data_IF_371009944134
#
_entry.id   IF_371009944134
#
_cell.length_a   1.000
_cell.length_b   1.000
_cell.length_c   1.000
_cell.angle_alpha   90.00
_cell.angle_beta   90.00
_cell.angle_gamma   90.00
#
_symmetry.space_group_name_H-M   'P 1'
#
loop_
_entity.id
_entity.type
_entity.pdbx_description
1 polymer ?
#
# COMPACT_ATOMS: atom_id res chain seq x y z
N UNK A 1 -17.57 5.54 -11.70
CA UNK A 1 -17.59 5.42 -13.31
C UNK A 1 -16.36 4.96 -13.19
N UNK A 2 -16.60 4.28 -14.38
CA UNK A 2 -15.51 3.37 -15.09
C UNK A 2 -14.30 4.88 -16.04
N UNK A 3 -13.07 4.80 -15.96
CA UNK A 3 -12.53 5.98 -16.71
C UNK A 3 -12.48 4.75 -18.27
N UNK A 4 -13.07 5.67 -19.41
CA UNK A 4 -12.55 4.35 -20.77
C UNK A 4 -11.02 3.82 -20.60
N UNK A 5 -10.82 2.97 -21.00
CA UNK A 5 -9.54 2.25 -20.94
C UNK A 5 -8.87 1.88 -19.79
N UNK A 6 -9.46 1.48 -18.32
CA UNK A 6 -9.37 1.30 -17.52
C UNK A 6 -9.85 -0.19 -16.74
N UNK A 7 -9.24 -1.38 -16.87
CA UNK A 7 -10.33 -2.32 -16.30
C UNK A 7 -9.45 -2.56 -14.76
N UNK A 8 -10.11 -3.08 -14.18
CA UNK A 8 -9.91 -2.82 -12.32
C UNK A 8 -10.51 -4.50 -12.23
N UNK A 9 -9.87 -5.28 -11.84
CA UNK A 9 -10.13 -6.20 -10.89
C UNK A 9 -10.15 -6.02 -9.28
N UNK A 10 -11.23 -6.42 -8.59
CA UNK A 10 -11.23 -5.47 -7.09
C UNK A 10 -12.18 -7.33 -6.41
N UNK A 11 -10.47 -7.52 -5.59
CA UNK A 11 -11.14 -8.57 -4.56
C UNK A 11 -11.20 -8.06 -3.20
N UNK A 12 -12.52 -8.32 -2.69
CA UNK A 12 -12.33 -7.45 -0.84
C UNK A 12 -12.27 -6.26 -0.80
N UNK A 13 -11.79 -5.44 -1.60
CA UNK A 13 -11.29 -3.83 -0.93
C UNK A 13 -10.01 -4.15 -0.88
N UNK A 14 -9.41 -5.07 -0.87
CA UNK A 14 -8.00 -5.58 -0.44
C UNK A 14 -7.17 -5.76 -1.64
N UNK A 15 -7.47 -6.59 -2.29
CA UNK A 15 -6.25 -7.06 -4.04
C UNK A 15 -7.03 -6.66 -4.99
N UNK A 16 -6.56 -5.63 -5.95
CA UNK A 16 -7.06 -5.09 -6.89
C UNK A 16 -5.51 -5.57 -7.94
N UNK A 17 -5.97 -5.57 -9.39
CA UNK A 17 -5.37 -6.09 -10.38
C UNK A 17 -5.91 -4.77 -11.72
N UNK A 18 -5.10 -3.77 -11.96
CA UNK A 18 -5.73 -2.76 -13.09
C UNK A 18 -4.71 -2.95 -14.35
N UNK A 19 -5.84 -2.64 -15.39
CA UNK A 19 -4.87 -2.81 -16.57
C UNK A 19 -5.21 -1.77 -17.20
N UNK A 20 -4.60 -0.69 -17.95
CA UNK A 20 -4.75 0.35 -18.63
C UNK A 20 -4.17 0.74 -19.44
N UNK A 21 -4.60 0.83 -20.84
CA UNK A 21 -4.47 0.80 -22.41
C UNK A 21 -3.92 2.13 -22.61
N UNK A 22 -4.13 3.09 -22.15
CA UNK A 22 -3.23 4.47 -22.51
C UNK A 22 -2.65 5.08 -21.61
N UNK A 23 -1.81 6.16 -21.09
CA UNK A 23 -1.32 6.81 -20.44
C UNK A 23 -2.30 7.58 -19.40
N UNK A 24 -2.09 7.25 -18.19
CA UNK A 24 -3.32 7.74 -16.91
C UNK A 24 -2.41 8.47 -15.84
N UNK A 25 -2.65 8.92 -15.40
CA UNK A 25 -2.78 9.79 -14.43
C UNK A 25 -3.84 9.59 -12.93
N UNK A 26 -3.03 9.18 -11.98
CA UNK A 26 -4.18 9.34 -10.42
C UNK A 26 -3.43 10.00 -9.77
N UNK A 27 -4.35 10.42 -8.66
CA UNK A 27 -3.96 11.03 -7.29
C UNK A 27 -5.34 10.97 -6.53
N UNK A 28 -4.56 10.35 -5.97
CA UNK A 28 -5.38 9.52 -4.66
C UNK A 28 -5.14 9.57 -2.88
N UNK A 29 -5.69 9.75 -2.06
CA UNK A 29 -5.43 9.44 -0.80
C UNK A 29 -5.45 8.29 0.02
N UNK A 30 -4.32 7.69 0.20
CA UNK A 30 -3.83 6.22 0.56
C UNK A 30 -4.28 6.36 2.16
N UNK A 31 -5.44 5.47 2.48
CA UNK A 31 -5.66 5.82 4.17
C UNK A 31 -5.20 4.36 4.73
N UNK A 32 -4.83 2.90 4.02
CA UNK A 32 -3.70 2.31 4.40
C UNK A 32 -2.65 1.83 3.56
N UNK A 33 -1.65 0.73 4.50
CA UNK A 33 -0.65 0.58 3.24
C UNK A 33 -0.60 -0.01 1.80
N UNK A 34 -0.28 0.43 0.78
CA UNK A 34 -0.43 0.15 -0.44
C UNK A 34 0.69 -0.59 -1.15
N UNK A 35 0.93 -2.33 -1.60
CA UNK A 35 2.14 -2.65 -2.02
C UNK A 35 1.29 -2.78 -3.68
N UNK A 36 2.42 -2.46 -4.36
CA UNK A 36 2.20 -2.18 -6.05
C UNK A 36 3.31 -2.93 -6.52
N UNK A 37 2.82 -3.95 -7.63
CA UNK A 37 3.75 -4.17 -8.35
C UNK A 37 3.38 -4.27 -9.84
N UNK A 38 4.62 -3.96 -10.27
CA UNK A 38 4.57 -3.71 -11.89
C UNK A 38 4.66 -4.92 -12.81
N UNK A 39 3.07 -5.25 -13.58
CA UNK A 39 3.42 -6.79 -14.15
C UNK A 39 3.75 -6.71 -15.59
N UNK A 40 3.47 -5.51 -16.03
CA UNK A 40 3.91 -5.22 -17.51
C UNK A 40 3.37 -3.47 -17.48
N UNK A 41 3.92 -2.52 -18.70
CA UNK A 41 4.16 -1.32 -18.49
C UNK A 41 4.96 -0.79 -18.08
N UNK A 42 4.98 0.48 -17.51
CA UNK A 42 5.44 1.45 -16.78
C UNK A 42 4.85 2.16 -15.78
N UNK A 43 5.22 2.98 -14.78
CA UNK A 43 4.95 3.29 -13.81
C UNK A 43 5.45 4.62 -13.40
N UNK A 44 5.40 5.44 -13.14
CA UNK A 44 5.74 6.60 -12.68
C UNK A 44 5.33 6.91 -11.58
N UNK A 45 5.95 7.12 -10.19
CA UNK A 45 5.33 7.79 -8.91
C UNK A 45 6.39 9.04 -8.46
N UNK A 46 5.39 9.91 -7.85
CA UNK A 46 5.54 11.55 -8.05
C UNK A 46 5.84 11.79 -6.68
N UNK A 47 6.93 12.18 -6.07
CA UNK A 47 6.59 13.16 -4.66
C UNK A 47 6.95 13.81 -4.94
N UNK A 48 7.07 15.37 -3.32
CA UNK A 48 7.03 16.34 -3.62
C UNK A 48 9.05 16.79 -3.88
N UNK A 49 9.80 15.55 -4.02
CA UNK A 49 11.01 15.99 -4.18
C UNK A 49 11.77 14.91 -5.09
N UNK A 50 10.75 13.81 -5.48
CA UNK A 50 11.19 13.24 -6.40
C UNK A 50 10.58 12.46 -7.08
N UNK A 51 10.60 11.99 -8.63
CA UNK A 51 9.85 11.06 -9.65
C UNK A 51 10.84 9.68 -9.54
N UNK A 52 10.13 8.80 -9.40
CA UNK A 52 10.50 7.29 -9.49
C UNK A 52 9.59 6.79 -11.00
N UNK A 53 10.66 6.30 -11.66
CA UNK A 53 10.28 5.54 -12.44
C UNK A 53 10.14 4.03 -12.52
N UNK A 54 9.25 3.16 -12.55
CA UNK A 54 9.06 1.83 -12.30
C UNK A 54 8.91 1.28 -13.65
N UNK A 55 9.42 -0.03 -13.84
CA UNK A 55 9.16 -1.46 -14.81
C UNK A 55 8.91 -2.53 -14.42
N UNK A 56 8.74 -3.34 -15.55
CA UNK A 56 7.92 -4.26 -15.40
C UNK A 56 8.96 -5.41 -14.21
N UNK A 57 8.79 -5.94 -13.53
CA UNK A 57 9.10 -6.50 -12.64
C UNK A 57 9.84 -6.01 -11.14
N UNK A 58 9.69 -4.66 -10.88
CA UNK A 58 9.70 -3.71 -9.56
C UNK A 58 8.61 -3.70 -9.03
N UNK A 59 8.51 -3.35 -7.78
CA UNK A 59 7.74 -3.33 -6.68
C UNK A 59 7.88 -2.30 -5.76
N UNK A 60 6.87 -1.60 -5.32
CA UNK A 60 7.25 -0.76 -3.73
C UNK A 60 5.76 -0.90 -3.02
N UNK A 61 5.97 -0.36 -1.85
CA UNK A 61 5.15 -0.10 -0.95
C UNK A 61 5.11 1.74 -1.11
N UNK A 62 3.71 1.99 -1.13
CA UNK A 62 2.87 2.96 -0.57
C UNK A 62 2.38 2.73 0.97
N UNK A 63 3.11 4.27 1.84
CA UNK A 63 3.16 3.84 3.37
C UNK A 63 1.36 4.95 3.20
N UNK A 64 0.34 4.21 4.58
CA UNK A 64 -0.56 5.13 4.37
C UNK A 64 -0.92 6.38 4.80
N UNK A 65 -1.96 6.65 5.03
CA UNK A 65 -1.94 8.38 5.48
C UNK A 65 -1.09 9.42 4.81
N UNK A 66 -1.04 9.28 3.29
CA UNK A 66 -0.74 9.77 2.40
C UNK A 66 -1.49 10.66 0.47
N UNK A 67 -0.73 11.12 0.29
CA UNK A 67 -1.17 11.42 -0.98
C UNK A 67 -0.32 10.71 -2.11
N UNK A 68 -0.84 9.77 -3.08
CA UNK A 68 -0.33 9.16 -3.58
C UNK A 68 -0.24 9.48 -5.21
N UNK A 69 0.39 10.15 -5.78
CA UNK A 69 0.72 10.68 -6.93
C UNK A 69 1.23 9.43 -8.32
N UNK A 70 0.98 9.37 -8.88
CA UNK A 70 1.13 7.83 -10.27
C UNK A 70 0.52 8.58 -11.51
N UNK A 71 1.61 7.78 -12.61
CA UNK A 71 1.59 7.70 -14.13
C UNK A 71 1.75 6.58 -14.27
N UNK A 72 0.61 5.76 -14.80
CA UNK A 72 0.52 4.56 -15.62
C UNK A 72 0.93 4.96 -16.72
N UNK A 73 1.67 3.65 -17.64
CA UNK A 73 1.63 3.84 -18.54
C UNK A 73 2.05 2.83 -19.66
N UNK A 74 1.25 2.30 -21.07
CA UNK A 74 1.39 1.19 -21.68
C UNK A 74 3.19 1.27 -21.73
N UNK A 75 3.49 -0.21 -22.56
CA UNK A 75 4.81 -0.32 -22.84
C UNK A 75 5.46 0.15 -24.04
N UNK A 76 6.69 0.31 -24.56
CA UNK A 76 6.67 1.00 -26.05
C UNK A 76 6.31 0.14 -27.15
N UNK A 77 6.38 -0.83 -26.99
CA UNK A 77 5.17 -2.20 -27.85
C UNK A 77 4.02 -2.03 -27.87
N UNK A 78 3.56 -1.07 -27.15
CA UNK A 78 2.01 -1.18 -27.02
C UNK A 78 1.40 -2.08 -25.73
N UNK A 79 2.03 -2.97 -25.50
CA UNK A 79 1.69 -3.94 -24.16
C UNK A 79 0.96 -2.93 -22.94
N UNK A 80 -0.38 -2.88 -22.65
CA UNK A 80 -1.07 -1.90 -21.83
C UNK A 80 -0.55 -2.28 -20.03
N UNK A 81 0.23 -1.47 -19.48
CA UNK A 81 -0.20 -1.55 -18.09
C UNK A 81 -0.77 -2.28 -17.38
N UNK A 82 0.01 -3.30 -16.80
CA UNK A 82 -0.85 -3.73 -15.45
C UNK A 82 0.10 -4.16 -14.31
N UNK A 83 -0.74 -3.71 -13.18
CA UNK A 83 -0.27 -3.50 -11.96
C UNK A 83 -1.00 -3.86 -11.05
N UNK A 84 -0.52 -5.12 -10.09
CA UNK A 84 -1.12 -5.40 -8.92
C UNK A 84 -1.24 -4.34 -7.86
N UNK A 85 -2.28 -4.49 -6.74
CA UNK A 85 -2.15 -3.38 -5.57
C UNK A 85 -2.83 -4.38 -4.62
N UNK A 86 -1.98 -4.47 -3.98
CA UNK A 86 -2.34 -5.41 -2.21
C UNK A 86 -2.78 -4.01 -1.47
N UNK A 87 -3.61 -3.73 -0.55
CA UNK A 87 -3.89 -3.24 0.50
C UNK A 87 -3.19 -4.25 1.68
N UNK A 88 -2.37 -3.42 2.77
CA UNK A 88 -2.55 -3.71 4.19
C UNK A 88 -2.59 -3.02 5.25
N UNK A 89 -4.07 -3.59 5.39
CA UNK A 89 -5.00 -3.14 6.18
C UNK A 89 -4.65 -3.52 7.76
N UNK A 90 -4.62 -2.56 8.56
CA UNK A 90 -4.08 -2.07 9.83
C UNK A 90 -4.84 -3.41 10.82
N UNK A 91 -6.38 -3.42 10.44
CA UNK A 91 -6.56 -4.86 11.55
C UNK A 91 -5.85 -6.31 11.08
N UNK A 92 -5.68 -6.49 9.93
CA UNK A 92 -4.41 -7.59 9.17
C UNK A 92 -3.45 -7.57 9.99
N UNK A 93 -2.73 -6.17 9.40
CA UNK A 93 -1.35 -6.09 10.49
C UNK A 93 -1.14 -6.33 11.38
N UNK A 94 -2.07 -5.55 12.64
CA UNK A 94 -2.25 -6.45 14.31
C UNK A 94 -2.41 -7.73 14.24
N UNK A 95 -3.10 -8.20 13.76
CA UNK A 95 -3.66 -9.63 13.96
C UNK A 95 -2.37 -10.59 13.59
N UNK A 96 -1.73 -10.32 12.77
CA UNK A 96 -0.26 -10.85 12.16
C UNK A 96 0.87 -10.58 12.87
N UNK A 97 1.33 -9.11 13.67
CA UNK A 97 1.60 -9.03 14.63
C UNK A 97 1.95 -9.97 15.78
N UNK A 98 0.47 -10.02 16.25
CA UNK A 98 0.35 -10.42 17.38
C UNK A 98 0.32 -11.96 17.06
N UNK A 99 0.08 -12.72 16.29
CA UNK A 99 -0.01 -14.42 16.12
C UNK A 99 1.57 -14.79 15.88
N UNK A 100 2.45 -14.15 15.28
CA UNK A 100 3.59 -14.58 15.32
C UNK A 100 4.88 -13.73 16.11
N UNK A 101 3.93 -13.12 17.33
CA UNK A 101 5.15 -12.43 18.41
C UNK A 101 5.91 -11.43 17.70
N UNK A 102 5.75 -10.56 16.20
CA UNK A 102 6.78 -9.63 15.82
C UNK A 102 7.13 -8.53 16.96
N UNK A 103 7.90 -8.18 17.53
CA UNK A 103 8.71 -7.04 18.04
C UNK A 103 8.97 -6.04 17.14
N UNK A 104 8.71 -4.84 17.27
CA UNK A 104 9.34 -3.76 16.75
C UNK A 104 10.44 -2.97 17.16
N UNK A 105 10.62 -3.33 18.55
CA UNK A 105 11.97 -2.65 19.51
C UNK A 105 13.25 -2.52 18.75
N UNK A 106 13.85 -3.39 18.34
CA UNK A 106 15.21 -3.76 17.92
C UNK A 106 15.49 -3.25 16.36
N UNK A 107 14.75 -2.75 15.91
CA UNK A 107 14.63 -2.68 14.59
C UNK A 107 14.89 -1.28 14.06
N UNK A 108 16.36 -1.54 13.07
CA UNK A 108 16.93 -0.17 12.46
C UNK A 108 15.35 0.36 11.83
N UNK A 109 15.35 1.64 12.36
CA UNK A 109 14.00 2.55 11.90
C UNK A 109 14.19 2.62 10.25
N UNK A 110 13.29 2.77 9.67
CA UNK A 110 13.42 3.18 8.43
C UNK A 110 13.47 4.84 7.93
N UNK A 111 14.65 5.10 7.47
CA UNK A 111 15.74 6.62 7.58
C UNK A 111 14.42 7.41 6.96
N UNK A 112 14.02 7.27 5.70
CA UNK A 112 13.25 7.87 4.72
C UNK A 112 11.67 8.58 5.17
N UNK A 113 11.97 9.70 5.36
CA UNK A 113 10.55 10.64 5.04
C UNK A 113 9.50 10.08 3.73
N UNK A 114 9.90 9.47 3.03
CA UNK A 114 9.40 9.39 1.49
C UNK A 114 7.66 8.41 1.59
N UNK A 115 7.04 8.73 0.83
CA UNK A 115 5.87 8.18 1.01
C UNK A 115 5.74 7.10 0.14
N UNK A 116 6.82 6.80 -0.11
CA UNK A 116 7.03 5.37 -1.30
C UNK A 116 8.61 4.76 -0.57
N UNK A 117 8.38 3.45 -0.69
CA UNK A 117 9.17 2.73 0.15
C UNK A 117 9.63 1.88 -1.84
N UNK A 118 10.44 1.66 -1.92
CA UNK A 118 10.88 0.53 -2.65
C UNK A 118 11.42 -0.70 -2.37
N UNK A 119 11.04 -1.46 -3.01
CA UNK A 119 11.61 -2.76 -2.52
C UNK A 119 12.71 -3.31 -3.75
N UNK A 120 13.20 -3.98 -2.45
CA UNK A 120 14.97 -4.64 -3.40
C UNK A 120 14.74 -6.33 -4.08
N UNK A 121 14.79 -6.14 -5.60
CA UNK A 121 14.61 -7.22 -6.34
C UNK A 121 15.29 -8.34 -5.54
N UNK A 122 14.18 -8.97 -4.81
CA UNK A 122 14.44 -10.47 -4.15
C UNK A 122 13.73 -12.01 -4.45
N UNK A 123 14.52 -13.43 -5.09
CA UNK A 123 13.34 -14.11 -5.63
C UNK A 123 11.94 -14.29 -4.43
N UNK A 124 12.04 -14.12 -3.04
CA UNK A 124 11.31 -14.51 -2.64
C UNK A 124 10.16 -13.70 -2.92
N UNK A 125 10.14 -12.17 -3.09
CA UNK A 125 9.43 -10.96 -3.28
C UNK A 125 8.93 -11.57 -4.93
N UNK A 126 9.75 -11.92 -5.67
CA UNK A 126 9.62 -11.81 -7.28
C UNK A 126 8.04 -13.35 -7.15
N UNK A 127 8.85 -14.26 -6.20
CA UNK A 127 7.72 -15.72 -6.22
C UNK A 127 6.41 -15.44 -5.62
N UNK A 128 6.52 -14.61 -4.67
CA UNK A 128 5.10 -13.76 -4.30
C UNK A 128 4.40 -13.12 -4.91
N UNK A 129 4.76 -12.30 -5.65
CA UNK A 129 3.73 -11.58 -6.43
C UNK A 129 3.69 -12.90 -7.56
N UNK A 130 3.92 -13.38 -7.84
CA UNK A 130 4.20 -14.69 -9.59
C UNK A 130 2.83 -15.14 -8.48
N UNK A 131 2.78 -15.86 -7.56
CA UNK A 131 1.77 -15.98 -6.65
C UNK A 131 0.31 -15.93 -7.17
N UNK A 132 0.42 -14.10 -6.58
CA UNK A 132 -0.23 -13.47 -6.43
C UNK A 132 -1.44 -13.14 -7.66
N UNK A 133 -0.46 -13.21 -8.65
CA UNK A 133 -0.85 -12.40 -10.21
C UNK A 133 -1.91 -13.86 -10.69
N UNK A 134 -1.40 -15.44 -10.76
CA UNK A 134 -2.19 -15.82 -10.82
C UNK A 134 -3.79 -16.05 -10.59
N UNK A 135 -4.10 -15.65 -9.85
CA UNK A 135 -5.50 -15.41 -9.32
C UNK A 135 -6.09 -14.87 -9.95
N UNK A 136 -5.76 -13.80 -11.03
CA UNK A 136 -5.89 -12.64 -11.67
C UNK A 136 -6.25 -13.61 -13.43
N UNK A 137 -5.29 -14.64 -13.54
CA UNK A 137 -5.26 -14.99 -14.79
C UNK A 137 -6.45 -16.26 -14.81
N UNK A 138 -6.51 -17.18 -13.74
CA UNK A 138 -7.60 -18.22 -13.57
C UNK A 138 -8.85 -17.36 -13.76
N UNK A 139 -8.92 -16.03 -13.13
CA UNK A 139 -10.25 -15.37 -12.96
C UNK A 139 -11.13 -16.39 -11.58
N UNK A 140 -10.47 -16.77 -11.15
CA UNK A 140 -11.05 -17.24 -10.02
C UNK A 140 -10.49 -16.81 -8.48
N UNK A 141 -11.42 -16.40 -7.56
CA UNK A 141 -11.63 -15.88 -6.44
C UNK A 141 -11.14 -16.67 -5.40
N UNK A 142 -9.58 -16.54 -4.88
CA UNK A 142 -9.66 -17.16 -3.78
C UNK A 142 -10.72 -17.24 -2.23
N UNK A 143 -10.89 -17.97 -1.59
CA UNK A 143 -11.31 -17.87 -0.49
C UNK A 143 -10.97 -17.04 0.60
N UNK A 144 -11.62 -16.70 1.60
CA UNK A 144 -10.64 -15.20 2.68
C UNK A 144 -9.64 -16.36 3.35
N UNK A 145 -10.00 -16.73 3.85
CA UNK A 145 -8.85 -17.82 4.60
C UNK A 145 -7.49 -17.92 3.71
N UNK A 146 -7.91 -18.83 2.36
CA UNK A 146 -6.88 -18.74 1.37
C UNK A 146 -5.77 -16.99 1.26
N UNK A 147 -7.10 -15.69 1.41
CA UNK A 147 -6.37 -14.57 1.31
C UNK A 147 -6.36 -14.02 2.26
N UNK A 148 -6.53 -14.36 3.28
CA UNK A 148 -5.94 -14.38 4.58
C UNK A 148 -4.22 -14.85 4.62
N UNK A 149 -4.59 -15.92 4.01
CA UNK A 149 -2.59 -16.60 4.58
C UNK A 149 -1.89 -15.94 3.61
N UNK A 150 -1.99 -15.59 2.42
CA UNK A 150 -1.58 -14.72 1.42
C UNK A 150 -0.90 -13.43 1.75
N UNK A 151 -2.00 -12.75 2.28
CA UNK A 151 -1.27 -11.62 3.26
C UNK A 151 -0.35 -11.73 4.61
N UNK A 152 -0.50 -12.73 5.06
CA UNK A 152 0.26 -12.96 6.30
C UNK A 152 1.93 -13.43 5.88
N UNK A 153 1.70 -14.25 4.14
CA UNK A 153 2.54 -14.55 3.62
C UNK A 153 3.34 -13.20 3.16
N UNK A 154 2.79 -12.14 2.28
CA UNK A 154 3.25 -11.16 2.01
C UNK A 154 3.67 -10.43 3.26
N UNK A 155 3.08 -10.21 4.22
CA UNK A 155 3.48 -8.91 5.26
C UNK A 155 5.05 -9.96 5.90
N UNK A 156 5.27 -11.27 6.17
CA UNK A 156 6.30 -12.08 6.45
C UNK A 156 7.50 -12.11 5.38
N UNK A 157 6.99 -12.20 4.00
CA UNK A 157 8.15 -11.70 3.28
C UNK A 157 8.72 -10.57 3.41
N UNK A 158 7.96 -9.04 2.88
CA UNK A 158 8.69 -8.12 3.55
C UNK A 158 9.39 -7.82 4.58
N UNK A 159 9.01 -8.23 6.13
CA UNK A 159 10.27 -8.10 6.68
C UNK A 159 11.50 -8.89 6.85
N UNK A 160 11.39 -10.27 6.15
CA UNK A 160 11.93 -11.18 6.16
C UNK A 160 13.39 -10.30 4.93
N UNK A 161 13.16 -9.99 4.21
CA UNK A 161 13.28 -9.24 2.81
C UNK A 161 14.04 -7.54 3.08
N UNK A 162 13.17 -7.27 4.06
CA UNK A 162 13.52 -5.43 4.49
C UNK A 162 13.16 -5.72 5.80
N UNK A 163 13.97 -6.06 6.72
CA UNK A 163 13.88 -5.69 7.96
C UNK A 163 13.31 -4.48 8.46
N UNK A 164 13.79 -3.58 8.20
CA UNK A 164 13.71 -2.16 8.12
C UNK A 164 12.26 -1.82 8.23
N UNK A 165 11.23 -2.43 7.43
CA UNK A 165 9.87 -2.58 7.52
C UNK A 165 8.95 -2.72 8.49
N UNK A 166 9.33 -3.46 9.28
CA UNK A 166 8.73 -3.37 10.89
C UNK A 166 8.21 -2.23 11.36
N UNK A 167 9.46 -1.25 11.28
CA UNK A 167 9.35 0.35 11.65
C UNK A 167 8.19 0.90 10.73
N UNK A 168 7.92 0.58 10.01
CA UNK A 168 7.02 1.27 8.61
C UNK A 168 5.58 0.32 8.61
N UNK A 169 5.59 -0.73 8.59
CA UNK A 169 4.41 -1.53 9.04
C UNK A 169 3.56 -1.51 9.68
N UNK A 170 4.42 -1.79 11.08
CA UNK A 170 4.10 -1.73 12.35
C UNK A 170 3.49 -0.13 12.70
N UNK A 171 3.66 0.23 12.58
CA UNK A 171 3.56 1.86 13.22
C UNK A 171 1.96 2.06 13.03
N UNK A 172 1.74 2.12 14.26
CA UNK A 172 0.26 2.20 14.11
C UNK A 172 -0.42 3.74 15.15
N UNK A 173 0.64 4.54 14.72
CA UNK A 173 -0.18 5.92 14.93
C UNK A 173 -0.42 6.47 14.20
N UNK A 174 -1.55 7.31 14.47
CA UNK A 174 -2.28 8.18 13.72
C UNK A 174 -2.01 9.14 14.11
N UNK A 175 -1.64 9.96 13.49
CA UNK A 175 -1.01 11.45 13.48
C UNK A 175 -2.26 12.60 13.49
N UNK A 176 -3.37 12.54 13.11
CA UNK A 176 -4.67 13.10 13.55
C UNK A 176 -4.88 13.20 14.66
N UNK A 177 -4.76 12.23 15.67
CA UNK A 177 -5.38 11.88 16.78
C UNK A 177 -4.41 12.87 17.78
N UNK A 178 -3.22 12.73 17.40
CA UNK A 178 -2.02 13.55 18.54
C UNK A 178 -2.23 14.83 18.01
N UNK A 179 -2.41 15.40 17.07
CA UNK A 179 -2.87 16.71 16.54
C UNK A 179 -4.29 17.17 17.09
N UNK A 180 -5.36 16.41 16.94
CA UNK A 180 -6.24 16.73 17.85
C UNK A 180 -6.05 16.69 19.66
N UNK A 181 -5.26 15.92 20.37
CA UNK A 181 -5.02 15.80 21.88
C UNK A 181 -4.09 16.76 21.92
N UNK A 182 -3.09 17.20 21.27
CA UNK A 182 -2.30 18.70 21.15
C UNK A 182 -3.27 19.84 21.08
N UNK A 183 -4.34 20.34 20.02
CA UNK A 183 -4.72 20.96 19.83
C UNK A 183 -6.21 20.99 21.27
N UNK A 184 -6.82 20.13 21.73
CA UNK A 184 -7.20 20.20 22.98
C UNK A 184 -6.60 20.62 24.11
N UNK A 185 -5.78 20.42 23.97
CA UNK A 185 -5.00 20.95 25.37
C UNK A 185 -4.08 21.98 25.24
N UNK A 186 -3.84 22.66 23.90
CA UNK A 186 -4.00 24.62 23.80
C UNK A 186 -5.05 24.95 23.82
N UNK A 187 -6.15 24.41 23.45
CA UNK A 187 -7.37 24.95 23.52
C UNK A 187 -8.75 24.81 24.53
N UNK A 188 -8.16 24.68 25.86
CA UNK A 188 -9.22 23.33 26.68
C UNK A 188 -10.58 24.59 26.76
N UNK A 189 -11.28 26.23 26.51
CA UNK A 189 -12.09 26.64 26.64
C UNK A 189 -12.92 26.53 25.31
N UNK A 190 -12.62 26.40 24.62
CA UNK A 190 -13.24 26.80 22.78
C UNK A 190 -14.33 25.73 22.94
N UNK A 191 -14.29 24.24 23.54
CA UNK A 191 -15.24 23.34 23.44
C UNK A 191 -16.81 23.29 23.95
N UNK A 192 -16.86 24.06 25.29
CA UNK A 192 -17.53 24.36 26.26
C UNK A 192 -18.61 24.65 25.62
N UNK A 193 -19.05 25.94 24.48
CA UNK A 193 -20.53 26.88 24.62
C UNK A 193 -21.63 26.07 24.38
N UNK A 194 -21.63 24.57 23.51
CA UNK A 194 -22.83 23.71 23.17
C UNK A 194 -23.68 23.40 24.15
N UNK A 195 -23.00 23.09 25.43
CA UNK A 195 -23.83 21.74 26.27
C UNK A 195 -24.72 22.36 27.39
N UNK A 196 -25.13 24.05 26.98
CA UNK A 196 -26.19 24.41 28.44
C UNK A 196 -26.65 25.06 27.63
N UNK A 197 -28.15 24.77 27.12
CA UNK A 197 -29.00 25.33 27.02
C UNK A 197 -29.93 24.18 26.67
N UNK A 198 -30.61 23.53 27.51
CA UNK A 198 -31.84 22.96 27.39
C UNK A 198 -32.28 23.76 29.35
#
# INVERSE_FOLDING_TARGET
MFQAGVELYNYMDTFFCATVSSSKEFESVITEHMLVYVISGELDVLSKERRRHLQRGQAYLIRRNCRAHKIEYPSKDGTPFKGLFLQLKVPMLRKTMNEYGLVVGDVTRYKSQSPYVMLPDHPLLKGMFKSLEHYFEVKEYPSERLMEAKIKEVILTLIETMPELKSVLFDFVEPWKIDLAAFMNSHPLTFFPFLLTV
#
